data_IF_411804053295
#
_entry.id   IF_411804053295
#
_cell.length_a   1.000
_cell.length_b   1.000
_cell.length_c   1.000
_cell.angle_alpha   90.00
_cell.angle_beta   90.00
_cell.angle_gamma   90.00
#
_symmetry.space_group_name_H-M   'P 1'
#
loop_
_entity.id
_entity.type
_entity.pdbx_description
1 polymer ?
#
# COMPACT_ATOMS: atom_id res chain seq x y z
N UNK A 1 28.76 39.38 -19.70
CA UNK A 1 28.13 38.27 -20.51
C UNK A 1 28.37 37.39 -19.43
N UNK A 2 27.61 37.07 -18.20
CA UNK A 2 27.52 35.71 -17.37
C UNK A 2 26.73 34.33 -18.48
N UNK A 3 27.13 33.41 -18.76
CA UNK A 3 26.40 32.65 -18.76
C UNK A 3 25.60 31.98 -17.45
N UNK A 4 24.17 31.96 -17.20
CA UNK A 4 23.51 30.73 -16.13
C UNK A 4 24.34 29.49 -16.04
N UNK A 5 24.10 28.72 -14.95
CA UNK A 5 24.33 27.40 -14.59
C UNK A 5 23.13 26.60 -15.06
N UNK A 6 23.10 26.03 -16.11
CA UNK A 6 21.50 24.90 -15.94
C UNK A 6 20.73 24.80 -14.82
N UNK A 7 19.54 24.43 -15.08
CA UNK A 7 19.09 24.06 -13.65
C UNK A 7 18.83 22.48 -12.98
N UNK A 8 19.73 21.97 -12.37
CA UNK A 8 19.73 20.96 -11.51
C UNK A 8 18.37 20.11 -11.75
N UNK A 9 18.17 19.25 -12.45
CA UNK A 9 17.13 18.59 -12.07
C UNK A 9 17.30 17.29 -11.42
N UNK A 10 16.18 17.67 -9.93
CA UNK A 10 15.82 16.77 -8.79
C UNK A 10 14.12 16.27 -9.68
N UNK A 11 14.77 15.24 -10.52
CA UNK A 11 13.20 14.60 -10.97
C UNK A 11 13.75 13.03 -10.90
N UNK A 12 14.10 12.29 -9.61
CA UNK A 12 13.82 10.85 -9.35
C UNK A 12 13.61 10.62 -8.43
N UNK A 13 13.02 11.20 -7.17
CA UNK A 13 12.79 11.13 -5.87
C UNK A 13 10.83 10.37 -5.98
N UNK A 14 10.08 10.84 -7.11
CA UNK A 14 8.48 10.76 -7.07
C UNK A 14 8.32 9.31 -7.58
N UNK A 15 9.22 8.54 -8.58
CA UNK A 15 9.32 7.62 -9.19
C UNK A 15 9.75 6.10 -8.47
N UNK A 16 10.41 6.39 -7.69
CA UNK A 16 11.32 5.07 -6.94
C UNK A 16 9.92 4.84 -5.50
N UNK A 17 8.98 5.98 -4.72
CA UNK A 17 8.48 5.49 -3.96
C UNK A 17 7.16 5.21 -4.44
N UNK A 18 6.56 5.30 -6.19
CA UNK A 18 5.27 4.56 -6.88
C UNK A 18 5.77 3.54 -7.18
N UNK A 19 7.15 3.14 -7.70
CA UNK A 19 7.65 1.78 -7.74
C UNK A 19 7.84 0.58 -6.43
N UNK A 20 7.89 1.07 -5.33
CA UNK A 20 7.73 0.62 -3.98
C UNK A 20 6.72 0.30 -3.57
N UNK A 21 5.94 1.28 -4.17
CA UNK A 21 4.22 1.16 -3.39
C UNK A 21 3.69 0.42 -4.70
N UNK A 22 3.88 0.02 -5.42
CA UNK A 22 3.30 -1.02 -6.76
C UNK A 22 4.13 -2.31 -6.39
N UNK A 23 5.29 -2.26 -5.63
CA UNK A 23 6.03 -3.64 -5.33
C UNK A 23 4.90 -4.14 -4.18
N UNK A 24 4.84 -3.61 -3.18
CA UNK A 24 4.34 -3.73 -2.33
C UNK A 24 2.54 -4.43 -1.93
N UNK A 25 1.96 -3.41 -3.07
CA UNK A 25 0.69 -4.56 -3.48
C UNK A 25 0.65 -5.75 -4.05
N UNK A 26 1.74 -5.49 -5.11
CA UNK A 26 2.08 -6.44 -5.67
C UNK A 26 2.67 -7.90 -4.46
N UNK A 27 2.76 -7.68 -3.37
CA UNK A 27 3.66 -8.33 -2.56
C UNK A 27 2.21 -8.78 -1.39
N UNK A 28 1.85 -8.49 -1.31
CA UNK A 28 -0.09 -8.29 -0.08
C UNK A 28 -0.79 -9.37 -1.30
N UNK A 29 -0.91 -8.41 -2.44
CA UNK A 29 -1.54 -9.29 -3.08
C UNK A 29 -1.37 -11.29 -3.39
N UNK A 30 -0.06 -11.81 -3.69
CA UNK A 30 0.74 -12.65 -4.01
C UNK A 30 0.15 -13.20 -2.10
N UNK A 31 0.66 -12.63 -1.63
CA UNK A 31 0.69 -13.55 0.03
C UNK A 31 -0.55 -13.82 0.48
N UNK A 32 -1.70 -13.05 0.33
CA UNK A 32 -3.37 -13.23 0.00
C UNK A 32 -3.73 -14.67 -0.71
N UNK A 33 -3.43 -14.30 -2.14
CA UNK A 33 -3.48 -15.99 -2.46
C UNK A 33 -2.81 -17.27 -2.09
N UNK A 34 -1.19 -17.09 -1.98
CA UNK A 34 -0.35 -17.90 -1.09
C UNK A 34 -1.32 -18.42 0.26
N UNK A 35 -1.92 -17.59 1.42
CA UNK A 35 -2.20 -18.11 2.55
C UNK A 35 -3.72 -18.70 2.01
N UNK A 36 -4.51 -18.20 0.79
CA UNK A 36 -5.58 -18.91 0.75
C UNK A 36 -5.42 -20.82 0.26
N UNK A 37 -4.29 -20.62 -0.86
CA UNK A 37 -3.55 -22.11 -0.45
C UNK A 37 -3.13 -22.93 0.13
N UNK A 38 -2.52 -22.25 1.20
CA UNK A 38 -1.89 -22.81 2.45
C UNK A 38 -2.97 -23.57 3.05
N UNK A 39 -4.42 -22.55 3.45
CA UNK A 39 -5.64 -23.13 4.36
C UNK A 39 -6.48 -24.05 3.57
N UNK A 40 -6.70 -24.55 2.07
CA UNK A 40 -6.92 -25.08 1.35
C UNK A 40 -6.25 -26.69 1.34
N UNK A 41 -4.85 -26.54 1.66
CA UNK A 41 -3.85 -27.63 1.89
C UNK A 41 -3.80 -28.11 3.50
N UNK A 42 -3.87 -27.28 3.76
CA UNK A 42 -4.13 -27.41 5.14
C UNK A 42 -5.37 -28.45 6.18
N UNK A 43 -6.57 -28.23 5.20
CA UNK A 43 -8.06 -28.40 6.17
C UNK A 43 -8.33 -29.88 6.12
N UNK A 44 -8.79 -30.14 6.91
CA UNK A 44 -8.77 -31.34 8.15
C UNK A 44 -9.22 -32.43 6.55
N UNK A 45 -9.98 -31.90 5.74
CA UNK A 45 -10.57 -32.71 4.52
C UNK A 45 -9.68 -33.31 3.59
N UNK A 46 -8.45 -32.50 3.35
CA UNK A 46 -7.75 -32.47 2.23
C UNK A 46 -6.91 -33.56 3.10
N UNK A 47 -6.30 -33.53 4.39
CA UNK A 47 -5.65 -34.07 4.91
C UNK A 47 -6.05 -35.43 5.19
N UNK A 48 -7.29 -35.72 5.46
CA UNK A 48 -8.07 -37.10 5.23
C UNK A 48 -7.96 -37.78 4.07
N UNK A 49 -8.09 -36.97 3.22
CA UNK A 49 -7.97 -37.32 1.77
C UNK A 49 -6.41 -38.05 1.37
N UNK A 50 -5.75 -37.19 1.83
CA UNK A 50 -3.99 -37.77 1.46
C UNK A 50 -4.11 -38.98 2.46
N UNK A 51 -4.30 -39.01 3.58
CA UNK A 51 -4.23 -40.51 4.62
C UNK A 51 -4.90 -41.27 3.64
N UNK A 52 -5.91 -41.36 3.47
CA UNK A 52 -6.94 -42.38 2.71
C UNK A 52 -6.47 -42.94 1.36
N UNK A 53 -5.66 -41.79 0.80
CA UNK A 53 -4.55 -42.56 -0.60
C UNK A 53 -2.85 -43.36 -0.85
N UNK A 54 -2.75 -42.31 0.23
CA UNK A 54 -1.44 -43.18 0.95
C UNK A 54 -1.78 -44.53 1.94
N UNK A 55 -3.07 -44.92 2.53
CA UNK A 55 -3.59 -46.29 2.90
C UNK A 55 -4.01 -47.30 1.62
N UNK A 56 -4.36 -46.45 0.50
CA UNK A 56 -4.94 -47.49 -0.49
C UNK A 56 -4.18 -47.66 -1.44
N UNK A 57 -2.90 -46.80 -1.82
CA UNK A 57 -2.12 -47.08 -2.81
C UNK A 57 -0.62 -46.99 -2.52
N UNK A 58 0.51 -47.76 -3.38
CA UNK A 58 1.81 -47.52 -2.99
C UNK A 58 2.08 -46.00 -4.23
N UNK A 59 2.03 -44.90 -3.81
CA UNK A 59 1.91 -43.53 -4.27
C UNK A 59 2.52 -42.85 -3.75
N UNK A 60 2.94 -41.40 -4.52
CA UNK A 60 4.05 -40.15 -3.80
C UNK A 60 2.95 -38.92 -3.70
N UNK A 61 2.25 -39.44 -3.83
CA UNK A 61 0.93 -38.37 -3.93
C UNK A 61 1.16 -37.47 -2.62
N UNK A 62 0.85 -38.10 -1.52
CA UNK A 62 1.01 -37.32 -0.24
C UNK A 62 2.27 -36.83 -0.19
N UNK A 63 3.48 -36.98 -0.36
CA UNK A 63 4.66 -37.20 -0.21
C UNK A 63 4.85 -35.64 -1.13
N UNK A 64 4.67 -35.46 -2.76
CA UNK A 64 4.50 -34.22 -3.22
C UNK A 64 3.65 -33.22 -3.14
N UNK A 65 2.02 -33.96 -2.48
CA UNK A 65 1.02 -32.61 -2.04
C UNK A 65 2.07 -31.83 -0.55
N UNK A 66 2.93 -32.82 0.55
CA UNK A 66 3.76 -32.13 1.43
C UNK A 66 4.85 -31.09 0.91
N UNK A 67 5.68 -31.38 -0.37
CA UNK A 67 6.25 -30.97 -0.85
C UNK A 67 6.10 -28.96 -1.47
N UNK A 68 4.70 -29.62 -1.70
CA UNK A 68 3.96 -28.20 -2.02
C UNK A 68 3.83 -27.08 -1.38
N UNK A 69 2.82 -28.08 -0.08
CA UNK A 69 2.56 -27.24 1.36
C UNK A 69 3.50 -26.47 1.73
N UNK A 70 4.91 -27.71 1.74
CA UNK A 70 6.20 -26.94 2.71
C UNK A 70 6.94 -25.41 1.44
N UNK A 71 6.93 -25.38 0.15
CA UNK A 71 6.98 -25.00 -0.87
C UNK A 71 5.93 -23.07 -0.80
N UNK A 72 4.83 -23.53 -0.59
CA UNK A 72 3.75 -22.26 -0.02
C UNK A 72 4.61 -21.85 1.26
N UNK A 73 4.87 -22.37 2.22
CA UNK A 73 5.31 -22.15 2.94
C UNK A 73 6.91 -21.01 2.91
N UNK A 74 7.80 -21.66 2.26
CA UNK A 74 9.03 -21.12 1.65
C UNK A 74 8.57 -19.52 1.14
N UNK A 75 7.50 -19.73 0.17
CA UNK A 75 7.53 -18.40 -0.88
C UNK A 75 6.21 -17.30 0.37
N UNK A 76 6.14 -17.59 1.11
CA UNK A 76 5.07 -16.65 2.04
C UNK A 76 6.23 -16.01 3.20
N UNK A 77 7.23 -16.64 3.54
CA UNK A 77 8.47 -16.38 4.42
C UNK A 77 8.87 -15.32 3.64
N UNK A 78 9.67 -15.34 2.23
CA UNK A 78 10.02 -14.95 1.40
C UNK A 78 9.37 -13.54 1.00
N UNK A 79 8.12 -13.37 0.62
CA UNK A 79 7.17 -12.38 0.75
C UNK A 79 7.25 -11.87 2.31
N UNK A 80 7.07 -12.31 2.87
CA UNK A 80 7.04 -11.24 4.28
C UNK A 80 8.47 -10.62 4.48
N UNK A 81 9.61 -11.33 4.28
CA UNK A 81 11.12 -10.25 3.96
C UNK A 81 10.73 -8.93 3.07
N UNK A 82 10.62 -9.52 2.34
CA UNK A 82 9.68 -8.47 0.93
C UNK A 82 9.33 -7.22 1.59
N UNK A 83 8.33 -7.54 2.38
CA UNK A 83 7.09 -7.02 2.52
C UNK A 83 7.75 -5.60 3.91
N UNK A 84 8.69 -6.29 4.81
CA UNK A 84 9.49 -5.72 5.76
C UNK A 84 10.92 -4.89 5.06
N UNK A 85 11.13 -5.29 3.64
CA UNK A 85 12.50 -4.06 3.46
C UNK A 85 11.64 -3.09 2.39
N UNK A 86 10.59 -3.27 1.67
CA UNK A 86 9.51 -2.41 0.82
C UNK A 86 9.41 -1.28 1.98
N UNK A 87 8.58 -1.59 2.84
CA UNK A 87 8.45 -1.13 4.19
C UNK A 87 9.11 0.14 4.56
N UNK A 88 10.63 -0.89 5.09
CA UNK A 88 11.71 0.21 5.44
C UNK A 88 12.20 1.38 4.26
N UNK A 89 11.95 0.66 2.99
CA UNK A 89 12.40 1.96 2.03
C UNK A 89 11.17 2.89 1.31
N UNK A 90 10.01 2.52 2.05
CA UNK A 90 9.03 3.43 2.04
C UNK A 90 9.10 4.46 3.03
N UNK A 91 9.52 4.37 4.15
CA UNK A 91 9.33 4.51 5.70
C UNK A 91 11.11 5.65 5.79
N UNK A 92 11.71 5.51 4.72
CA UNK A 92 13.25 6.27 5.09
C UNK A 92 12.85 7.51 4.28
N UNK A 93 13.35 8.83 4.36
CA UNK A 93 12.86 10.16 4.56
C UNK A 93 13.90 10.18 3.02
N UNK A 94 13.01 10.32 2.14
CA UNK A 94 13.24 10.61 0.64
C UNK A 94 12.38 12.17 0.70
N UNK A 95 13.04 13.32 1.20
CA UNK A 95 13.33 14.60 0.92
C UNK A 95 11.41 15.06 1.42
N UNK A 96 11.40 15.45 2.51
CA UNK A 96 9.95 15.79 3.12
C UNK A 96 10.00 17.54 3.47
N UNK A 97 9.06 17.59 2.09
CA UNK A 97 8.21 18.71 2.26
C UNK A 97 7.67 19.26 3.63
N UNK A 98 8.48 19.40 4.46
CA UNK A 98 7.63 19.49 5.88
C UNK A 98 6.28 20.66 6.01
N UNK A 99 5.07 20.17 5.90
CA UNK A 99 3.85 21.04 6.10
C UNK A 99 3.46 21.16 8.02
N UNK A 100 4.08 22.26 8.43
CA UNK A 100 4.03 21.94 10.10
C UNK A 100 3.07 21.32 10.93
N UNK A 101 3.44 20.43 11.25
CA UNK A 101 2.92 19.60 11.98
C UNK A 101 1.96 18.81 11.99
N UNK A 102 2.17 17.79 10.45
CA UNK A 102 1.50 17.09 9.71
C UNK A 102 2.20 16.14 9.41
N UNK A 103 2.45 14.79 9.76
CA UNK A 103 3.89 14.25 8.82
C UNK A 103 3.46 14.07 7.25
N UNK A 104 4.65 14.18 6.75
CA UNK A 104 5.02 14.28 5.21
C UNK A 104 3.81 13.49 4.18
N UNK A 105 2.66 14.61 3.57
CA UNK A 105 1.44 14.18 3.30
C UNK A 105 2.24 13.93 2.05
N UNK A 106 1.06 13.31 0.84
CA UNK A 106 1.46 12.80 -0.42
C UNK A 106 1.17 14.13 -0.96
N UNK A 107 2.22 14.16 -2.31
CA UNK A 107 2.39 15.29 -2.98
C UNK A 107 0.82 15.78 -3.75
N UNK A 108 0.19 15.42 -3.76
CA UNK A 108 -1.24 15.68 -4.49
C UNK A 108 -1.96 16.47 -3.36
N UNK A 109 -2.10 15.80 -1.97
CA UNK A 109 -2.99 16.25 -1.07
C UNK A 109 -2.24 17.35 -0.29
N UNK A 110 -0.89 17.23 -0.03
CA UNK A 110 0.17 18.56 0.53
C UNK A 110 -0.27 19.61 -0.53
N UNK A 111 0.01 19.63 -1.95
CA UNK A 111 -0.80 20.63 -2.75
C UNK A 111 -1.96 21.64 -2.35
N UNK A 112 -3.00 20.25 -2.44
CA UNK A 112 -4.46 20.76 -2.40
C UNK A 112 -4.25 21.26 -1.32
N UNK A 113 -4.22 21.48 -0.23
CA UNK A 113 -4.10 21.78 1.23
C UNK A 113 -3.53 23.52 1.12
N UNK A 114 -1.99 23.23 0.74
CA UNK A 114 -1.36 24.36 0.22
C UNK A 114 -1.99 25.51 -0.79
N UNK A 115 -2.88 25.21 -1.98
CA UNK A 115 -3.66 25.84 -2.24
C UNK A 115 -4.78 26.68 -1.67
N UNK A 116 -5.13 25.79 -0.31
CA UNK A 116 -6.71 26.40 0.22
C UNK A 116 -6.27 26.76 1.18
N UNK A 117 -4.95 26.63 2.59
CA UNK A 117 -4.87 27.00 3.99
C UNK A 117 -5.06 28.40 3.65
N UNK A 118 -5.28 29.42 2.68
CA UNK A 118 -5.29 30.67 2.75
C UNK A 118 -6.48 31.39 2.68
N UNK A 119 -7.47 30.31 2.41
CA UNK A 119 -8.99 30.43 2.14
C UNK A 119 -9.70 30.87 3.38
N UNK A 120 -9.80 31.84 3.79
CA UNK A 120 -10.86 32.28 5.02
C UNK A 120 -12.05 31.35 4.95
N UNK A 121 -12.55 30.73 5.88
CA UNK A 121 -13.08 29.98 5.99
C UNK A 121 -12.95 28.12 5.52
N UNK A 122 -12.02 28.12 5.42
CA UNK A 122 -11.81 26.58 4.83
C UNK A 122 -10.50 25.72 6.18
N UNK A 123 -11.72 24.91 6.45
CA UNK A 123 -11.49 24.10 7.36
C UNK A 123 -10.64 22.69 6.97
N UNK A 124 -10.24 21.49 7.23
CA UNK A 124 -9.64 20.58 7.30
C UNK A 124 -9.29 19.34 8.37
N UNK A 125 -9.44 18.50 8.08
CA UNK A 125 -8.61 17.28 8.64
C UNK A 125 -8.37 16.27 8.21
N UNK A 126 -6.78 16.03 8.72
CA UNK A 126 -6.24 14.79 8.02
C UNK A 126 -6.18 13.50 9.01
N UNK A 127 -6.79 12.15 8.00
CA UNK A 127 -6.50 10.97 9.32
C UNK A 127 -5.69 10.06 8.04
N UNK A 128 -5.17 9.06 9.06
CA UNK A 128 -4.71 8.08 8.33
C UNK A 128 -5.53 6.65 8.61
N UNK A 129 -6.29 6.29 7.07
CA UNK A 129 -7.20 5.31 7.24
C UNK A 129 -6.04 3.85 7.15
N UNK A 130 -6.20 2.88 6.90
CA UNK A 130 -5.98 1.46 7.02
C UNK A 130 -5.91 0.78 5.78
N UNK A 131 -6.99 1.36 5.20
CA UNK A 131 -7.08 0.71 3.72
C UNK A 131 -7.71 1.80 3.02
N UNK A 132 -7.95 2.77 3.46
CA UNK A 132 -7.85 4.13 2.04
C UNK A 132 -6.48 4.91 2.19
N UNK A 133 -5.63 4.54 2.97
CA UNK A 133 -4.40 5.32 2.81
C UNK A 133 -5.02 6.51 3.58
N UNK A 134 -4.48 7.83 2.89
CA UNK A 134 -4.47 9.24 3.69
C UNK A 134 -6.27 9.53 3.28
N UNK A 135 -6.65 10.28 3.95
CA UNK A 135 -8.37 10.39 3.95
C UNK A 135 -8.02 12.35 4.43
N UNK A 136 -8.46 12.94 3.40
CA UNK A 136 -8.71 14.54 4.20
C UNK A 136 -10.57 14.70 4.05
N UNK A 137 -10.83 15.04 5.30
CA UNK A 137 -12.31 15.96 4.92
C UNK A 137 -12.07 17.35 5.27
N UNK A 138 -12.76 18.16 4.45
CA UNK A 138 -12.26 19.11 4.52
C UNK A 138 -14.11 20.53 4.15
N UNK A 139 -14.44 21.57 4.39
CA UNK A 139 -15.57 21.84 4.29
C UNK A 139 -14.76 23.61 4.50
N UNK A 140 -15.50 24.55 3.47
CA UNK A 140 -15.42 25.83 3.48
C UNK A 140 -16.33 26.30 3.75
N UNK A 141 -16.55 27.23 4.50
CA UNK A 141 -17.89 28.83 4.88
C UNK A 141 -17.69 29.98 4.44
N UNK A 142 -18.59 30.91 3.86
CA UNK A 142 -18.90 31.78 3.49
C UNK A 142 -18.33 32.44 5.16
N UNK A 143 -18.16 34.06 4.46
CA UNK A 143 -17.91 35.17 5.79
C UNK A 143 -19.36 35.05 6.59
N UNK A 144 -20.51 34.88 5.69
CA UNK A 144 -21.76 34.84 6.92
C UNK A 144 -21.97 33.44 7.44
N UNK A 145 -21.16 32.91 7.76
CA UNK A 145 -20.84 31.30 8.29
C UNK A 145 -21.76 30.30 7.55
N UNK A 146 -22.22 30.62 6.59
CA UNK A 146 -23.02 29.32 5.57
C UNK A 146 -22.02 28.13 5.15
N UNK A 147 -22.21 27.30 4.99
CA UNK A 147 -21.02 26.35 3.68
C UNK A 147 -21.59 26.65 2.63
N UNK A 148 -20.33 26.65 2.05
CA UNK A 148 -20.00 26.66 0.68
C UNK A 148 -19.85 26.11 -0.13
N UNK A 149 -18.93 24.81 0.55
CA UNK A 149 -18.38 23.63 -0.01
C UNK A 149 -17.93 22.76 0.90
N UNK A 150 -18.41 21.60 0.83
CA UNK A 150 -17.76 20.25 1.46
C UNK A 150 -16.88 18.98 0.82
N UNK A 151 -16.40 18.41 0.97
CA UNK A 151 -15.78 17.42 0.33
C UNK A 151 -14.84 16.13 1.38
N UNK A 152 -14.91 15.43 0.80
CA UNK A 152 -13.84 14.15 1.16
C UNK A 152 -12.82 14.04 0.06
N UNK A 153 -11.56 13.45 0.22
CA UNK A 153 -10.31 13.26 -0.73
C UNK A 153 -9.68 12.09 0.20
N UNK A 154 -10.06 10.85 -0.42
CA UNK A 154 -9.38 9.65 -0.61
C UNK A 154 -8.28 10.13 -1.22
N UNK A 155 -6.96 9.69 -1.02
CA UNK A 155 -5.81 9.27 -2.03
C UNK A 155 -5.96 7.83 -1.57
N UNK A 156 -6.94 7.04 -2.78
CA UNK A 156 -7.06 5.45 -2.43
C UNK A 156 -5.52 5.28 -3.65
N UNK A 157 -4.39 4.62 -2.70
CA UNK A 157 -3.38 4.26 -3.15
C UNK A 157 -3.45 2.82 -4.27
N UNK A 158 -4.99 2.63 -3.90
CA UNK A 158 -5.07 1.16 -5.21
C UNK A 158 -5.82 1.45 -5.86
N UNK A 159 -6.80 2.95 -6.31
CA UNK A 159 -7.77 3.10 -7.50
C UNK A 159 -7.53 2.28 -8.44
N UNK A 160 -6.27 2.22 -9.13
CA UNK A 160 -5.95 1.68 -10.44
C UNK A 160 -6.00 -0.01 -10.23
N UNK A 161 -6.15 -0.72 -9.34
CA UNK A 161 -6.40 -1.74 -9.09
C UNK A 161 -7.94 -2.33 -9.77
N UNK A 162 -8.95 -1.32 -9.85
CA UNK A 162 -10.35 -1.62 -9.80
C UNK A 162 -11.06 -1.82 -11.53
N UNK A 163 -9.65 -1.76 -12.57
CA UNK A 163 -9.88 -1.78 -13.91
C UNK A 163 -9.70 -3.93 -14.59
#
# INVERSE_FOLDING_TARGET
MNPSPAPTTPEAAPSLRREFSQLLGLNEHLSSELELLRRELSAPLTRALLDSVGARSDTTVPTVFEEAARAIDVALAALGRCDAELHTRIRAPLGELHLDGIPALPPRLSRFLAERQDIPGFHYEVRRDRVRGWVVHWKEYGTDGALRGAGQFYERPYAWLED
#
